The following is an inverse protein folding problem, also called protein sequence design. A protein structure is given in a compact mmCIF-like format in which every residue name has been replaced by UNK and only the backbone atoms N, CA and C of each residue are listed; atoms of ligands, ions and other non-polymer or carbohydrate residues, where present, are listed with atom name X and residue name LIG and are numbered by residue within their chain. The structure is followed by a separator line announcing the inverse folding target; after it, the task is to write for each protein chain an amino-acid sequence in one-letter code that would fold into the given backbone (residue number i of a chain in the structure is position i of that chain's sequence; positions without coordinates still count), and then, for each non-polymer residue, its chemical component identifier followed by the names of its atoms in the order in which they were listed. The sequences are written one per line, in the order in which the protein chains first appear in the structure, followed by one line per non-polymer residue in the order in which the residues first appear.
data_IF_245547948541
#
_entry.id   IF_245547948541
#
_cell.length_a   1.000
_cell.length_b   1.000
_cell.length_c   1.000
_cell.angle_alpha   90.00
_cell.angle_beta   90.00
_cell.angle_gamma   90.00
#
_symmetry.space_group_name_H-M   'P 1'
#
loop_
_entity.id
_entity.type
_entity.pdbx_description
1 polymer ?
#
# COMPACT_ATOMS: atom_id res chain seq x y z
N UNK A 1 -22.54 -6.33 1.71
CA UNK A 1 -21.44 -6.61 2.24
C UNK A 1 -21.29 -6.92 2.96
N UNK A 2 -20.39 -7.50 3.38
CA UNK A 2 -19.95 -8.08 4.99
C UNK A 2 -18.27 -8.02 4.94
N UNK A 3 -18.18 -7.20 6.55
CA UNK A 3 -16.86 -6.99 6.46
C UNK A 3 -16.57 -7.30 8.29
N UNK A 4 -14.90 -7.34 7.92
CA UNK A 4 -14.32 -7.79 9.10
C UNK A 4 -12.93 -7.50 9.41
N UNK A 5 -12.37 -6.94 10.43
CA UNK A 5 -11.82 -6.76 10.86
C UNK A 5 -10.50 -7.37 11.32
N UNK A 6 -9.63 -7.51 10.79
CA UNK A 6 -8.68 -8.57 11.30
C UNK A 6 -7.16 -7.99 11.89
N UNK A 7 -7.30 -6.44 12.07
CA UNK A 7 -6.27 -5.42 13.15
C UNK A 7 -4.92 -5.54 12.57
N UNK A 8 -4.85 -5.84 11.43
CA UNK A 8 -2.92 -5.79 10.27
C UNK A 8 -2.17 -7.45 10.94
N UNK A 9 -3.21 -8.37 11.87
CA UNK A 9 -2.87 -9.44 12.40
C UNK A 9 -2.92 -10.57 11.39
N UNK A 10 -2.26 -11.40 10.85
CA UNK A 10 -1.99 -12.62 9.88
C UNK A 10 -3.44 -13.48 10.63
N UNK A 11 -2.78 -14.31 11.97
CA UNK A 11 -3.82 -15.08 12.54
C UNK A 11 -4.80 -14.63 12.70
N UNK A 12 -5.61 -13.24 12.90
CA UNK A 12 -7.26 -12.97 12.91
C UNK A 12 -7.44 -13.07 11.30
N UNK A 13 -6.63 -12.84 10.34
CA UNK A 13 -6.71 -12.59 9.03
C UNK A 13 -7.10 -14.02 8.63
N UNK A 14 -6.30 -15.05 8.89
CA UNK A 14 -7.11 -16.23 8.59
C UNK A 14 -8.61 -16.52 9.34
N UNK A 15 -8.44 -15.84 10.78
CA UNK A 15 -9.90 -16.47 11.35
C UNK A 15 -11.24 -15.78 10.78
N UNK A 16 -10.68 -14.60 10.17
CA UNK A 16 -12.13 -13.51 9.87
C UNK A 16 -11.89 -14.38 7.82
N UNK A 17 -11.09 -14.73 7.59
CA UNK A 17 -11.24 -15.53 5.91
C UNK A 17 -12.30 -16.81 5.98
N UNK A 18 -11.36 -17.46 7.30
CA UNK A 18 -12.59 -18.67 7.22
C UNK A 18 -13.93 -18.81 7.54
N UNK A 19 -14.28 -17.80 8.61
CA UNK A 19 -15.70 -17.23 8.97
C UNK A 19 -16.41 -16.62 7.69
N UNK A 20 -15.73 -15.75 6.69
CA UNK A 20 -16.36 -14.85 5.75
C UNK A 20 -16.55 -16.35 4.61
N UNK A 21 -15.58 -17.16 4.50
CA UNK A 21 -15.54 -18.29 3.71
C UNK A 21 -17.10 -19.39 3.94
N UNK A 22 -16.90 -20.09 5.37
CA UNK A 22 -17.35 -21.00 5.68
C UNK A 22 -19.21 -20.39 6.03
N UNK A 23 -19.35 -19.75 7.12
CA UNK A 23 -20.27 -19.03 7.64
C UNK A 23 -21.39 -17.91 6.82
N UNK A 24 -20.16 -17.16 5.79
CA UNK A 24 -20.86 -15.75 5.55
C UNK A 24 -21.13 -16.33 3.77
N UNK A 25 -20.24 -17.40 3.51
CA UNK A 25 -20.37 -18.05 2.02
C UNK A 25 -20.13 -16.94 1.02
N UNK A 26 -19.38 -15.99 0.82
CA UNK A 26 -19.17 -14.69 0.57
C UNK A 26 -18.42 -15.27 -1.09
N UNK A 27 -19.14 -14.51 -1.84
CA UNK A 27 -18.68 -14.71 -3.68
C UNK A 27 -17.32 -14.37 -3.77
N UNK A 28 -16.75 -13.45 -3.31
CA UNK A 28 -15.19 -12.99 -3.64
C UNK A 28 -14.96 -12.17 -2.56
N UNK A 29 -13.28 -12.23 -2.18
CA UNK A 29 -12.98 -11.47 -1.38
C UNK A 29 -12.64 -9.97 -1.77
N UNK A 30 -12.69 -8.70 -0.95
CA UNK A 30 -12.45 -8.02 -1.90
C UNK A 30 -11.89 -6.63 -0.72
N UNK A 31 -10.84 -5.90 -1.75
CA UNK A 31 -9.79 -4.88 -1.09
C UNK A 31 -9.71 -5.21 0.97
N UNK A 32 -8.88 -6.30 0.90
CA UNK A 32 -8.01 -6.87 1.99
C UNK A 32 -6.85 -6.42 1.98
N UNK A 33 -6.88 -5.39 3.07
CA UNK A 33 -5.72 -4.58 3.37
C UNK A 33 -4.73 -5.33 4.20
N UNK A 34 -3.16 -5.09 3.18
CA UNK A 34 -1.86 -5.47 3.69
C UNK A 34 -1.31 -7.04 2.70
N UNK A 35 -0.02 -6.99 3.38
CA UNK A 35 0.30 -8.10 2.31
C UNK A 35 0.48 -9.36 3.28
N UNK A 36 0.96 -9.14 4.78
CA UNK A 36 1.04 -10.24 5.49
C UNK A 36 -0.49 -10.78 6.20
N UNK A 37 -1.35 -10.25 5.63
CA UNK A 37 -3.21 -10.48 5.99
C UNK A 37 -3.74 -11.15 4.89
N UNK A 38 -3.35 -10.87 3.44
CA UNK A 38 -3.28 -10.89 2.05
C UNK A 38 -2.99 -12.63 1.91
N UNK A 39 -1.82 -12.75 2.04
CA UNK A 39 -0.72 -13.77 1.46
C UNK A 39 -1.71 -15.10 2.55
N UNK A 40 -2.19 -15.17 3.77
CA UNK A 40 -3.47 -16.42 4.30
C UNK A 40 -4.14 -17.04 4.48
N UNK A 41 -4.51 -15.63 3.54
CA UNK A 41 -5.99 -15.99 3.26
C UNK A 41 -5.99 -16.79 2.05
N UNK A 42 -5.31 -16.46 0.73
CA UNK A 42 -5.27 -16.58 -0.18
C UNK A 42 -5.33 -18.28 -0.88
N UNK A 43 -4.92 -19.31 -0.07
CA UNK A 43 -5.35 -20.27 0.04
C UNK A 43 -6.33 -20.89 0.18
N UNK A 44 -6.99 -20.20 1.56
CA UNK A 44 -8.50 -20.82 2.03
C UNK A 44 -9.37 -20.16 1.25
N UNK A 45 -9.20 -18.95 0.22
CA UNK A 45 -10.62 -18.77 -0.95
C UNK A 45 -9.60 -19.53 -2.03
N UNK A 46 -8.62 -19.78 -2.29
CA UNK A 46 -8.62 -20.80 -3.52
C UNK A 46 -9.43 -21.88 -4.10
N UNK A 47 -8.75 -22.62 -2.73
CA UNK A 47 -9.41 -23.93 -2.22
C UNK A 47 -11.10 -24.39 -2.39
N UNK A 48 -11.64 -22.94 -2.15
CA UNK A 48 -12.91 -23.09 -2.10
C UNK A 48 -13.99 -22.21 -3.62
N UNK A 49 -12.66 -21.79 -4.39
CA UNK A 49 -12.83 -21.38 -5.91
C UNK A 49 -13.16 -19.47 -5.28
N UNK A 50 -13.22 -19.01 -4.80
CA UNK A 50 -13.57 -17.79 -4.37
C UNK A 50 -12.42 -16.87 -4.78
N UNK A 51 -12.98 -15.65 -5.99
CA UNK A 51 -12.10 -14.79 -6.44
C UNK A 51 -11.35 -13.86 -4.95
N UNK A 52 -10.22 -13.31 -5.10
CA UNK A 52 -9.23 -12.15 -4.22
C UNK A 52 -8.76 -11.69 -4.74
N UNK A 53 -9.67 -10.28 -5.13
CA UNK A 53 -9.65 -9.04 -5.96
C UNK A 53 -9.67 -7.61 -5.32
N UNK A 54 -8.71 -7.26 -5.89
CA UNK A 54 -8.11 -5.45 -5.31
C UNK A 54 -7.53 -5.36 -4.32
N UNK A 55 -7.10 -6.02 -3.45
CA UNK A 55 -6.07 -6.24 -2.12
C UNK A 55 -5.64 -4.91 -1.88
N UNK A 56 -5.54 -4.29 -0.81
CA UNK A 56 -4.71 -3.02 -0.91
C UNK A 56 -2.98 -3.63 -0.31
N UNK A 57 -2.30 -3.82 -0.86
CA UNK A 57 -1.09 -4.21 -0.98
C UNK A 57 -0.82 -4.50 -2.75
N UNK A 58 1.03 -3.86 -2.73
CA UNK A 58 1.61 -3.62 -4.13
C UNK A 58 2.90 -4.81 -3.69
N UNK A 59 2.23 -6.03 -3.06
CA UNK A 59 3.39 -7.38 -3.17
C UNK A 59 3.00 -8.04 -4.55
N UNK A 60 4.55 -8.32 -4.90
CA UNK A 60 4.40 -9.30 -6.27
C UNK A 60 3.27 -10.39 -6.17
N UNK A 61 3.14 -11.11 -4.56
CA UNK A 61 2.57 -12.30 -4.67
C UNK A 61 0.63 -11.88 -5.21
N UNK A 62 0.85 -10.89 -5.42
CA UNK A 62 -1.08 -10.99 -5.67
C UNK A 62 -0.72 -10.87 -7.18
N UNK A 63 0.29 -10.58 -7.97
CA UNK A 63 0.26 -11.08 -9.78
C UNK A 63 0.90 -12.17 -9.96
N UNK A 64 2.14 -12.74 -9.00
CA UNK A 64 3.77 -13.72 -9.42
C UNK A 64 3.44 -14.77 -8.36
N UNK A 65 3.15 -15.91 -8.65
CA UNK A 65 2.44 -16.22 -9.82
C UNK A 65 1.22 -16.23 -10.00
N UNK A 66 1.44 -16.39 -11.32
CA UNK A 66 -0.39 -16.01 -12.30
C UNK A 66 -1.50 -17.06 -11.44
N UNK A 67 -2.54 -16.80 -11.31
CA UNK A 67 -3.69 -17.75 -10.67
C UNK A 67 -4.85 -16.97 -11.14
N UNK A 68 -5.60 -17.96 -11.59
CA UNK A 68 -7.29 -17.50 -12.18
C UNK A 68 -7.85 -16.48 -11.23
N UNK A 69 -7.81 -16.62 -9.67
CA UNK A 69 -8.61 -16.33 -8.99
C UNK A 69 -8.32 -14.84 -8.20
N UNK A 70 -7.13 -14.34 -8.74
CA UNK A 70 -6.29 -13.67 -7.91
C UNK A 70 -5.70 -12.18 -8.64
N UNK A 71 -6.58 -11.07 -8.25
CA UNK A 71 -6.68 -10.22 -9.16
C UNK A 71 -5.79 -8.45 -8.46
N UNK A 72 -4.89 -7.90 -8.61
CA UNK A 72 -4.20 -7.01 -7.94
C UNK A 72 -4.89 -5.55 -9.28
N UNK A 73 -4.68 -4.56 -8.44
CA UNK A 73 -5.12 -3.36 -9.00
C UNK A 73 -3.62 -2.45 -8.50
N UNK A 74 -3.14 -2.68 -7.24
CA UNK A 74 -2.13 -1.73 -6.90
C UNK A 74 -0.44 -1.81 -7.93
N UNK A 75 -0.03 -1.01 -7.84
CA UNK A 75 1.46 -0.89 -8.49
C UNK A 75 2.45 -1.77 -7.67
N UNK A 76 3.16 -2.31 -8.31
CA UNK A 76 3.92 -2.99 -7.41
C UNK A 76 5.09 -2.46 -6.06
N UNK A 77 5.03 -2.59 -4.77
CA UNK A 77 5.82 -2.16 -4.16
C UNK A 77 7.36 -2.16 -4.87
N UNK A 78 8.07 -2.90 -5.25
CA UNK A 78 9.27 -2.77 -6.13
C UNK A 78 9.26 -1.77 -6.93
N UNK A 79 8.20 -1.96 -8.08
CA UNK A 79 8.29 -0.89 -9.08
C UNK A 79 9.03 0.71 -8.63
N UNK A 80 7.87 0.20 -7.77
CA UNK A 80 7.32 1.91 -6.76
C UNK A 80 8.97 2.48 -6.54
N UNK A 81 9.21 1.83 -5.18
CA UNK A 81 10.67 2.13 -4.68
C UNK A 81 11.80 2.01 -5.77
N UNK A 82 11.92 1.17 -6.44
CA UNK A 82 13.13 1.10 -7.75
C UNK A 82 13.10 2.78 -8.70
N UNK A 83 11.51 2.76 -8.93
CA UNK A 83 11.49 4.24 -9.48
C UNK A 83 12.30 5.57 -8.45
N UNK A 84 11.62 5.63 -7.75
CA UNK A 84 11.15 6.27 -6.28
C UNK A 84 12.98 7.03 -5.96
N UNK A 85 13.65 5.65 -5.30
CA UNK A 85 15.25 5.92 -5.64
C UNK A 85 15.90 6.51 -6.55
N UNK A 86 15.45 6.22 -7.59
CA UNK A 86 16.25 6.55 -8.77
C UNK A 86 16.00 8.39 -8.99
N UNK A 87 14.56 8.71 -9.05
CA UNK A 87 14.04 10.13 -8.64
C UNK A 87 14.80 10.67 -7.74
N UNK A 88 14.72 10.20 -6.60
CA UNK A 88 15.92 10.99 -5.29
C UNK A 88 17.32 11.34 -5.92
N UNK A 89 17.59 10.18 -6.10
CA UNK A 89 19.03 10.66 -6.52
C UNK A 89 19.65 11.64 -7.45
N UNK A 90 18.34 11.69 -8.35
CA UNK A 90 18.32 12.48 -9.85
C UNK A 90 17.89 14.04 -9.17
N UNK A 91 16.66 13.96 -8.91
CA UNK A 91 15.90 15.41 -9.05
C UNK A 91 16.29 16.61 -7.40
N UNK A 92 16.39 15.14 -6.42
CA UNK A 92 16.78 15.15 -4.63
C UNK A 92 17.70 15.57 -4.21
N UNK A 93 19.23 15.17 -5.52
CA UNK A 93 20.80 15.39 -4.97
C UNK A 93 21.07 14.22 -3.76
N UNK A 94 20.16 13.30 -3.82
CA UNK A 94 20.68 11.73 -3.00
C UNK A 94 21.61 10.72 -3.39
N UNK A 95 22.74 10.82 -2.16
CA UNK A 95 24.03 10.25 -2.89
C UNK A 95 24.27 9.18 -1.85
N UNK A 96 23.68 8.79 -0.49
CA UNK A 96 24.07 7.74 0.25
C UNK A 96 22.55 7.47 0.86
N UNK A 97 22.16 6.35 0.26
CA UNK A 97 20.76 5.56 1.08
C UNK A 97 20.83 5.21 2.13
N UNK A 98 19.87 4.69 3.06
CA UNK A 98 19.67 3.69 4.35
C UNK A 98 18.42 3.53 4.19
N UNK A 99 18.02 2.12 4.38
CA UNK A 99 16.40 1.71 4.70
C UNK A 99 16.28 1.16 5.94
N UNK A 100 14.95 1.48 6.19
CA UNK A 100 14.50 0.61 7.06
C UNK A 100 13.06 0.04 6.89
N UNK A 101 12.76 -1.48 7.23
CA UNK A 101 11.71 -2.09 6.42
C UNK A 101 10.97 -2.99 7.53
N UNK A 102 10.26 -3.53 7.29
CA UNK A 102 9.43 -3.91 8.18
C UNK A 102 9.61 -5.33 7.87
N UNK A 103 10.06 -6.54 8.90
CA UNK A 103 10.93 -7.82 8.82
C UNK A 103 9.57 -8.94 8.25
N UNK A 104 8.96 -8.37 6.74
CA UNK A 104 8.36 -9.55 6.55
C UNK A 104 8.31 -9.43 4.70
N UNK A 105 7.31 -9.88 4.17
CA UNK A 105 7.13 -10.17 2.49
C UNK A 105 6.79 -8.64 2.16
N UNK A 106 6.43 -7.95 2.65
CA UNK A 106 5.59 -6.51 2.58
C UNK A 106 7.10 -5.64 2.78
N UNK A 107 7.84 -5.72 4.10
CA UNK A 107 9.29 -5.20 3.62
C UNK A 107 10.58 -5.47 2.43
N UNK A 108 10.30 -6.43 2.36
CA UNK A 108 11.10 -7.21 1.66
C UNK A 108 10.93 -6.77 0.20
N UNK A 109 9.91 -6.83 -0.26
CA UNK A 109 9.60 -6.06 -1.76
C UNK A 109 10.02 -4.84 -1.82
N UNK A 110 9.57 -3.73 -0.89
CA UNK A 110 10.81 -2.40 -0.67
C UNK A 110 12.19 -2.58 -0.63
N UNK A 111 12.59 -3.33 -0.01
CA UNK A 111 14.06 -3.44 -0.09
C UNK A 111 14.71 -4.17 -1.42
N UNK A 112 14.01 -4.85 -1.58
CA UNK A 112 14.16 -5.50 -3.25
C UNK A 112 14.53 -4.15 -4.53
N UNK A 113 13.39 -3.65 -3.95
CA UNK A 113 12.58 -2.52 -5.01
C UNK A 113 14.20 -1.13 -4.39
N UNK A 114 14.67 -1.36 -3.70
CA UNK A 114 15.73 0.02 -3.56
C UNK A 114 17.07 -0.61 -3.98
N UNK A 115 17.48 -1.75 -3.52
CA UNK A 115 18.91 -1.81 -3.86
C UNK A 115 18.67 -2.60 -5.54
N UNK A 116 17.73 -3.10 -6.46
CA UNK A 116 17.88 -3.12 -7.58
C UNK A 116 17.99 -1.30 -8.39
N UNK A 117 17.26 -0.46 -7.52
CA UNK A 117 16.83 0.79 -8.19
C UNK A 117 18.41 1.72 -8.03
N UNK A 118 19.15 1.47 -6.67
CA UNK A 118 20.23 2.08 -6.79
C UNK A 118 21.13 1.37 -7.59
N UNK A 119 21.43 -0.18 -7.70
CA UNK A 119 22.34 -1.14 -8.60
C UNK A 119 21.89 0.15 -9.92
N UNK A 120 20.68 0.19 -10.73
CA UNK A 120 20.32 0.80 -11.95
C UNK A 120 21.57 1.69 -12.09
N UNK A 121 21.64 2.69 -11.25
CA UNK A 121 22.68 3.83 -11.11
C UNK A 121 23.94 3.44 -10.61
N UNK A 122 24.51 2.11 -10.18
CA UNK A 122 25.51 2.43 -10.04
C UNK A 122 26.15 2.58 -8.12
N UNK A 123 24.59 2.60 -7.37
CA UNK A 123 24.95 2.82 -6.09
C UNK A 123 24.63 2.15 -5.44
N UNK A 124 24.54 1.51 -3.80
CA UNK A 124 23.83 0.44 -3.05
C UNK A 124 23.56 1.24 -1.86
N UNK A 125 22.75 0.60 -0.86
CA UNK A 125 22.17 0.86 -0.04
C UNK A 125 23.60 0.69 1.14
N UNK A 126 24.04 1.89 2.10
CA UNK A 126 25.00 2.02 2.84
C UNK A 126 24.79 1.48 4.64
N UNK A 127 23.19 1.40 4.50
CA UNK A 127 22.67 0.69 6.15
C UNK A 127 21.22 0.22 5.28
N UNK A 128 21.60 -0.96 6.36
CA UNK A 128 20.18 -2.14 6.03
C UNK A 128 19.41 -2.06 7.54
N UNK A 129 18.12 -1.82 7.32
CA UNK A 129 17.82 -1.79 8.99
C UNK A 129 16.11 -2.49 9.00
N UNK A 130 15.83 -3.47 9.98
CA UNK A 130 14.63 -3.90 9.51
C UNK A 130 13.68 -3.55 11.41
N UNK A 131 12.70 -3.96 11.34
CA UNK A 131 12.15 -4.00 12.83
C UNK A 131 10.50 -4.78 12.66
N UNK A 132 10.19 -5.57 13.44
CA UNK A 132 9.09 -6.40 13.72
C UNK A 132 7.89 -5.62 13.58
N UNK A 133 6.97 -6.27 12.91
CA UNK A 133 5.30 -5.29 13.23
C UNK A 133 4.93 -5.36 14.60
N UNK A 134 4.31 -4.22 14.94
CA UNK A 134 3.98 -3.48 16.28
C UNK A 134 5.11 -2.90 17.23
N UNK A 135 6.62 -2.76 16.24
CA UNK A 135 7.39 -2.06 16.90
C UNK A 135 7.16 -0.76 17.49
N UNK A 136 7.40 -0.15 18.38
CA UNK A 136 7.27 1.44 18.90
C UNK A 136 8.58 2.26 19.38
N UNK A 137 9.79 1.45 19.24
CA UNK A 137 10.93 2.15 19.55
C UNK A 137 11.68 2.04 18.24
N UNK A 138 12.08 2.73 17.57
CA UNK A 138 13.17 3.02 16.38
C UNK A 138 14.67 3.55 16.56
N UNK A 139 14.78 3.72 18.17
CA UNK A 139 15.96 4.02 18.06
C UNK A 139 17.18 3.74 17.47
N UNK A 140 17.39 2.58 17.73
CA UNK A 140 18.79 1.39 17.48
C UNK A 140 18.84 1.60 16.21
N UNK A 141 17.75 1.32 15.01
CA UNK A 141 17.91 1.60 13.72
C UNK A 141 18.00 2.81 12.97
N UNK A 142 17.25 4.14 13.72
CA UNK A 142 17.52 5.47 13.80
C UNK A 142 18.96 5.45 13.79
N UNK A 143 19.83 5.40 14.73
CA UNK A 143 21.22 4.64 15.10
C UNK A 143 21.98 4.54 14.32
N UNK A 144 22.12 3.66 13.83
CA UNK A 144 22.64 3.13 12.72
C UNK A 144 22.30 3.97 11.43
N UNK A 145 21.50 3.94 10.98
CA UNK A 145 21.82 4.49 9.73
C UNK A 145 22.25 6.34 9.95
N UNK A 146 21.35 6.71 10.97
CA UNK A 146 22.76 8.16 11.22
C UNK A 146 24.66 8.38 11.12
N UNK A 147 24.24 6.71 11.94
CA UNK A 147 25.95 6.39 11.82
C UNK A 147 26.70 6.43 10.83
N UNK A 148 25.63 5.72 10.03
CA UNK A 148 26.22 4.95 8.70
C UNK A 148 26.28 6.28 7.66
N UNK A 149 26.23 7.83 8.42
CA UNK A 149 25.82 9.09 7.40
C UNK A 149 25.27 9.13 5.98
N UNK A 150 23.73 8.39 6.18
CA UNK A 150 22.97 8.25 4.71
C UNK A 150 22.15 9.91 5.02
N UNK A 151 22.02 10.21 3.54
CA UNK A 151 21.08 11.53 3.27
C UNK A 151 19.90 11.22 3.27
N UNK A 152 19.59 9.61 2.94
CA UNK A 152 18.43 9.31 2.50
C UNK A 152 17.76 8.27 3.18
N UNK A 153 16.85 8.14 3.18
CA UNK A 153 16.16 6.66 3.93
C UNK A 153 14.76 6.25 3.67
N UNK A 154 14.77 5.38 2.56
CA UNK A 154 14.39 4.65 1.82
C UNK A 154 13.20 4.00 3.30
N UNK A 155 12.09 4.12 3.25
CA UNK A 155 10.93 3.48 3.97
C UNK A 155 9.99 2.38 4.02
N UNK A 156 10.29 0.96 4.45
CA UNK A 156 9.24 -0.31 3.69
C UNK A 156 8.44 0.05 5.26
N UNK A 157 7.58 1.02 5.63
CA UNK A 157 7.07 1.35 6.71
C UNK A 157 5.32 1.77 6.53
N UNK A 158 4.64 1.31 7.26
CA UNK A 158 3.35 1.72 7.41
C UNK A 158 3.09 2.99 8.42
N UNK A 159 2.22 3.61 8.56
CA UNK A 159 1.82 5.57 8.58
C UNK A 159 2.33 5.32 10.41
N UNK A 160 2.27 4.18 11.14
CA UNK A 160 2.81 4.68 12.48
C UNK A 160 4.29 4.33 12.74
N UNK A 161 4.90 3.78 11.73
CA UNK A 161 6.27 3.33 12.05
C UNK A 161 6.99 4.35 11.36
N UNK A 162 6.63 4.47 9.79
CA UNK A 162 7.10 6.02 9.35
C UNK A 162 7.14 7.32 10.37
N UNK A 163 5.81 7.66 11.14
CA UNK A 163 5.88 8.92 12.02
C UNK A 163 7.03 8.49 13.23
N UNK A 164 6.91 6.85 13.80
CA UNK A 164 7.70 6.86 14.56
C UNK A 164 9.37 7.17 14.61
N UNK A 165 9.75 6.47 13.55
CA UNK A 165 11.16 6.51 12.71
C UNK A 165 11.68 7.99 12.13
N UNK A 166 10.49 9.04 11.41
CA UNK A 166 11.13 10.44 11.55
C UNK A 166 11.42 11.26 12.72
N UNK A 167 10.15 10.91 13.15
CA UNK A 167 10.05 11.37 14.54
C UNK A 167 11.38 11.13 15.63
N UNK A 168 12.10 10.08 15.58
CA UNK A 168 12.97 9.33 16.55
C UNK A 168 14.48 10.27 15.46
N UNK A 169 14.57 10.16 14.48
CA UNK A 169 15.42 11.06 13.39
C UNK A 169 15.49 12.57 13.86
N UNK A 170 14.34 13.06 13.74
CA UNK A 170 14.54 14.63 14.46
C UNK A 170 14.83 14.91 15.82
N UNK A 171 14.49 14.17 16.77
CA UNK A 171 14.39 13.94 17.84
C UNK A 171 16.00 13.89 18.32
N UNK A 172 16.91 12.61 17.32
CA UNK A 172 18.14 12.45 17.66
C UNK A 172 18.83 13.78 16.94
N UNK A 173 18.40 15.02 16.10
CA UNK A 173 18.93 16.16 15.49
C UNK A 173 19.43 15.28 14.45
N UNK A 174 18.91 14.83 13.26
CA UNK A 174 19.13 14.17 12.26
C UNK A 174 17.66 14.32 11.35
N UNK A 175 18.55 15.12 10.02
CA UNK A 175 17.59 15.31 9.27
C UNK A 175 17.80 14.75 7.88
N UNK A 176 17.64 13.64 7.65
CA UNK A 176 17.61 13.25 6.10
C UNK A 176 16.30 13.30 5.22
N UNK A 177 16.48 13.41 4.14
CA UNK A 177 15.01 13.20 2.74
C UNK A 177 14.84 11.63 3.56
N UNK A 178 13.50 11.40 3.38
CA UNK A 178 12.86 10.18 3.67
C UNK A 178 11.57 9.72 2.53
N UNK A 179 11.95 8.80 2.11
CA UNK A 179 11.00 8.34 0.61
C UNK A 179 10.48 6.85 0.87
N UNK A 180 9.12 7.03 0.53
CA UNK A 180 8.28 5.26 0.72
C UNK A 180 7.53 5.32 -0.16
N UNK A 181 6.60 4.21 -0.04
CA UNK A 181 5.98 3.15 -0.93
C UNK A 181 4.51 4.13 -0.63
N UNK A 182 3.45 3.58 -1.64
CA UNK A 182 2.52 4.05 -1.32
C UNK A 182 1.72 3.26 -0.09
N UNK A 183 2.21 1.72 0.42
CA UNK A 183 1.48 1.79 1.91
C UNK A 183 2.29 3.63 2.99
N UNK A 184 2.51 4.12 3.39
CA UNK A 184 2.92 5.22 3.58
C UNK A 184 2.45 6.77 2.97
N UNK A 185 1.69 6.44 1.69
CA UNK A 185 1.21 7.83 1.00
C UNK A 185 -0.13 7.52 1.75
N UNK A 186 -0.30 8.62 2.75
CA UNK A 186 -1.92 9.46 2.61
C UNK A 186 -1.67 10.68 3.64
N UNK A 187 -2.85 11.15 3.85
CA UNK A 187 -3.13 12.53 4.10
C UNK A 187 -2.98 12.55 6.16
N UNK A 188 -3.24 11.39 6.82
CA UNK A 188 -2.30 10.91 8.09
C UNK A 188 -1.35 11.67 8.33
N UNK A 189 0.18 11.55 7.63
CA UNK A 189 1.10 11.81 7.58
C UNK A 189 1.65 12.91 8.04
N UNK A 190 1.06 13.74 7.46
CA UNK A 190 1.23 15.07 7.60
C UNK A 190 0.56 15.73 8.60
N UNK A 191 -1.12 15.24 8.81
CA UNK A 191 -1.55 15.77 9.97
C UNK A 191 -1.12 15.79 11.21
N UNK A 192 -0.50 14.51 11.51
CA UNK A 192 -0.36 13.73 13.00
C UNK A 192 1.19 13.94 12.94
N UNK A 193 2.24 14.22 12.17
CA UNK A 193 3.07 14.70 12.35
C UNK A 193 3.56 15.84 11.81
N UNK A 194 2.69 16.83 11.56
CA UNK A 194 2.93 18.40 11.46
C UNK A 194 4.15 18.45 10.89
N UNK A 195 4.99 19.53 11.52
CA UNK A 195 6.62 20.05 10.80
C UNK A 195 7.87 18.86 10.80
N UNK A 196 7.37 17.33 11.94
CA UNK A 196 8.23 16.69 11.56
C UNK A 196 8.61 16.02 10.25
N UNK A 197 7.47 15.82 9.71
CA UNK A 197 7.36 15.24 8.61
C UNK A 197 7.72 15.75 7.19
N UNK A 198 8.49 17.11 6.93
CA UNK A 198 8.55 17.76 6.09
C UNK A 198 10.32 16.99 5.72
N UNK A 199 10.09 16.95 4.30
CA UNK A 199 11.39 16.17 3.65
C UNK A 199 10.79 14.76 3.19
N UNK A 200 9.82 14.33 4.09
CA UNK A 200 9.16 12.74 3.57
C UNK A 200 8.28 12.72 1.87
N UNK A 201 8.61 12.46 0.89
CA UNK A 201 8.20 11.71 0.08
C UNK A 201 7.71 10.52 -0.01
N UNK A 202 6.42 10.37 -0.65
CA UNK A 202 6.05 8.31 -1.19
C UNK A 202 5.48 8.46 -1.98
N UNK A 203 5.85 7.62 -2.84
CA UNK A 203 4.82 6.81 -4.18
C UNK A 203 3.42 6.93 -3.81
N UNK A 204 2.87 7.12 -4.77
CA UNK A 204 1.32 7.05 -4.52
C UNK A 204 0.78 6.08 -5.99
N UNK A 205 0.03 5.60 -6.48
CA UNK A 205 -1.34 5.30 -7.25
C UNK A 205 -2.39 5.78 -7.04
N UNK A 206 -3.14 6.02 -6.03
CA UNK A 206 -4.29 6.47 -5.86
C UNK A 206 -4.45 8.10 -5.26
N UNK A 207 -5.44 9.11 -5.58
CA UNK A 207 -4.76 10.61 -4.90
C UNK A 207 -5.45 10.68 -3.64
N UNK A 208 -5.34 11.78 -3.00
CA UNK A 208 -5.93 11.90 -1.61
C UNK A 208 -6.74 12.85 -2.51
N UNK A 209 -7.95 12.81 -2.20
CA UNK A 209 -9.69 13.49 -2.38
C UNK A 209 -9.37 14.90 -2.08
N UNK A 210 -8.78 16.05 -2.25
CA UNK A 210 -8.50 16.88 -1.44
C UNK A 210 -9.72 17.68 -1.99
N UNK A 211 -10.54 18.38 -1.32
CA UNK A 211 -11.67 19.52 -1.38
C UNK A 211 -11.19 20.68 -2.40
N UNK A 212 -10.17 21.36 -2.55
CA UNK A 212 -9.35 21.79 -3.17
C UNK A 212 -8.70 21.46 -4.90
N UNK A 213 -8.87 20.25 -4.90
CA UNK A 213 -7.97 19.39 -5.87
C UNK A 213 -8.49 20.55 -7.35
N UNK A 214 -7.28 20.39 -8.10
CA UNK A 214 -7.33 20.70 -9.92
C UNK A 214 -8.33 20.05 -10.01
N UNK A 215 -8.48 19.24 -10.46
CA UNK A 215 -9.71 18.24 -11.10
C UNK A 215 -11.16 18.59 -10.27
N UNK A 216 -12.02 19.41 -11.14
CA UNK A 216 -13.26 19.39 -11.05
C UNK A 216 -13.87 17.99 -10.22
N UNK A 217 -13.82 16.88 -11.12
CA UNK A 217 -14.79 15.45 -10.31
C UNK A 217 -14.37 15.38 -9.32
N UNK A 218 -13.15 15.51 -9.12
CA UNK A 218 -12.46 14.64 -7.56
C UNK A 218 -13.18 16.66 -6.64
N UNK A 219 -13.16 17.11 -6.56
CA UNK A 219 -14.13 18.26 -6.02
C UNK A 219 -15.18 17.81 -5.80
N UNK A 220 -15.99 17.29 -6.84
CA UNK A 220 -17.91 17.34 -6.71
C UNK A 220 -17.90 15.95 -6.24
N UNK A 221 -16.88 15.06 -6.30
CA UNK A 221 -17.17 13.86 -5.35
C UNK A 221 -17.20 13.73 -4.06
N UNK A 222 -15.90 15.00 -3.57
CA UNK A 222 -15.40 14.75 -2.37
C UNK A 222 -16.69 15.84 -1.52
N UNK A 223 -17.36 16.92 -2.32
CA UNK A 223 -18.47 17.28 -1.95
C UNK A 223 -19.74 16.39 -1.41
N UNK A 224 -19.62 15.25 -2.19
CA UNK A 224 -20.49 14.56 -2.13
C UNK A 224 -20.47 13.62 -0.72
N UNK A 225 -19.44 12.97 -1.01
CA UNK A 225 -19.00 12.30 0.20
C UNK A 225 -18.88 13.03 1.40
N UNK A 226 -18.91 14.07 1.88
CA UNK A 226 -18.85 15.16 2.88
C UNK A 226 -20.57 15.47 2.90
N UNK A 227 -21.45 15.56 2.16
CA UNK A 227 -22.59 15.60 2.24
C UNK A 227 -23.25 14.03 2.65
N UNK A 228 -22.94 13.03 2.41
CA UNK A 228 -23.61 11.63 2.29
C UNK A 228 -23.09 11.28 3.84
N UNK A 229 -21.56 11.48 4.39
CA UNK A 229 -20.83 10.83 5.51
C UNK A 229 -20.84 11.87 6.46
N UNK A 230 -20.96 13.21 6.16
CA UNK A 230 -20.80 14.06 7.42
C UNK A 230 -19.27 14.26 8.12
N UNK A 231 -18.11 13.50 6.88
CA UNK A 231 -16.79 13.80 7.23
C UNK A 231 -16.68 14.04 6.13
N UNK A 232 -14.98 14.55 6.02
CA UNK A 232 -14.16 14.59 5.02
C UNK A 232 -13.41 13.06 4.28
N UNK A 233 -13.31 12.96 2.97
CA UNK A 233 -12.85 12.20 2.71
C UNK A 233 -11.06 12.05 2.74
N UNK A 234 -10.90 10.23 2.95
CA UNK A 234 -9.63 10.00 2.95
C UNK A 234 -9.47 9.81 1.37
N UNK A 235 -7.53 9.11 1.85
CA UNK A 235 -7.02 8.50 0.79
C UNK A 235 -7.74 7.00 0.59
N UNK A 236 -8.15 6.54 1.96
CA UNK A 236 -8.91 5.20 2.14
C UNK A 236 -10.37 5.52 1.22
N UNK A 237 -11.24 6.50 1.85
CA UNK A 237 -12.29 6.44 0.85
C UNK A 237 -12.16 6.27 -0.60
N UNK A 238 -10.79 6.64 -1.23
CA UNK A 238 -10.94 6.66 -2.67
C UNK A 238 -10.67 5.45 -3.14
N UNK A 239 -9.71 4.85 -2.52
CA UNK A 239 -9.57 3.35 -2.77
C UNK A 239 -10.61 2.60 -2.74
N UNK A 240 -11.89 2.68 -1.58
CA UNK A 240 -13.21 1.95 -1.06
C UNK A 240 -13.77 2.01 -2.35
N UNK A 241 -14.16 3.73 -2.78
CA UNK A 241 -14.63 4.03 -3.96
C UNK A 241 -14.14 2.91 -5.55
N UNK A 242 -13.04 3.02 -5.85
CA UNK A 242 -12.14 2.45 -6.86
C UNK A 242 -12.35 0.93 -6.49
N UNK A 243 -11.81 0.52 -5.91
CA UNK A 243 -12.39 -1.21 -5.49
C UNK A 243 -13.77 -1.63 -5.75
N UNK A 244 -14.76 -0.64 -4.78
CA UNK A 244 -16.33 -1.01 -5.11
C UNK A 244 -16.81 -0.63 -6.78
N UNK A 245 -16.40 0.19 -7.44
CA UNK A 245 -16.34 0.60 -9.04
C UNK A 245 -15.96 -0.54 -9.81
N UNK A 246 -14.62 -0.76 -9.81
CA UNK A 246 -14.18 -1.76 -10.54
C UNK A 246 -14.99 -3.44 -10.41
N UNK A 247 -15.44 -3.78 -8.98
CA UNK A 247 -16.19 -4.93 -8.25
C UNK A 247 -17.70 -4.67 -9.31
N UNK A 248 -17.80 -3.70 -9.45
CA UNK A 248 -19.34 -3.28 -9.95
C UNK A 248 -19.62 -3.60 -11.39
N UNK A 249 -18.26 -2.57 -12.14
CA UNK A 249 -18.20 -2.78 -13.63
C UNK A 249 -17.97 -4.44 -13.99
N UNK A 250 -17.21 -5.11 -13.63
CA UNK A 250 -16.98 -6.66 -13.79
C UNK A 250 -17.84 -7.40 -13.64
N UNK A 251 -19.23 -7.07 -12.18
CA UNK A 251 -20.30 -7.89 -11.86
C UNK A 251 -20.86 -7.36 -13.48
N UNK A 252 -21.20 -6.57 -13.42
CA UNK A 252 -22.04 -5.66 -14.58
C UNK A 252 -21.38 -6.30 -16.20
N UNK A 253 -20.57 -6.58 -15.95
CA UNK A 253 -19.74 -7.04 -17.28
C UNK A 253 -20.50 -8.59 -17.73
N UNK A 254 -19.94 -9.35 -16.41
CA UNK A 254 -20.20 -10.84 -15.97
C UNK A 254 -21.70 -11.08 -16.44
N UNK A 255 -23.14 -9.59 -16.42
CA UNK A 255 -24.49 -10.15 -16.61
C UNK A 255 -24.76 -10.90 -15.33
N UNK A 256 -26.60 -11.35 -15.78
CA UNK A 256 -27.03 -11.92 -14.26
C UNK A 256 -26.74 -12.96 -14.01
N UNK A 257 -26.07 -14.37 -14.22
CA UNK A 257 -25.70 -15.19 -14.30
C UNK A 257 -24.48 -15.16 -13.89
N UNK A 258 -24.29 -14.78 -12.66
CA UNK A 258 -22.67 -14.38 -11.49
C UNK A 258 -22.54 -15.66 -11.01
N UNK A 259 -21.54 -15.81 -11.86
CA UNK A 259 -20.60 -17.50 -10.74
C UNK A 259 -18.77 -16.58 -11.18
N UNK A 260 -17.96 -17.72 -10.31
CA UNK A 260 -16.70 -17.40 -10.20
C UNK A 260 -16.41 -17.10 -11.56
N UNK A 261 -16.31 -18.15 -12.66
CA UNK A 261 -15.81 -18.27 -14.40
C UNK A 261 -16.49 -17.24 -14.65
N UNK A 262 -17.51 -16.59 -14.96
CA UNK A 262 -18.05 -15.46 -15.48
C UNK A 262 -18.08 -13.92 -15.01
N UNK A 263 -17.36 -13.76 -13.45
CA UNK A 263 -17.10 -12.68 -13.23
C UNK A 263 -15.50 -12.68 -13.35
N UNK A 264 -14.62 -14.04 -13.34
CA UNK A 264 -13.20 -13.93 -14.21
C UNK A 264 -12.82 -13.31 -15.59
N UNK A 265 -13.71 -14.30 -15.89
CA UNK A 265 -13.48 -13.94 -17.96
C UNK A 265 -13.66 -12.57 -18.18
N UNK A 266 -14.97 -11.74 -17.01
CA UNK A 266 -15.27 -10.38 -17.20
C UNK A 266 -14.27 -9.61 -16.77
N UNK A 267 -13.44 -10.03 -16.10
CA UNK A 267 -12.15 -9.00 -15.58
C UNK A 267 -10.79 -9.32 -16.49
N UNK A 268 -11.10 -10.34 -17.62
CA UNK A 268 -9.74 -10.33 -18.27
C UNK A 268 -10.35 -10.04 -19.26
N UNK A 269 -11.41 -9.45 -19.96
CA UNK A 269 -12.34 -9.22 -21.28
C UNK A 269 -11.66 -7.81 -21.66
N UNK A 270 -11.38 -7.34 -21.02
CA UNK A 270 -10.97 -5.89 -21.55
C UNK A 270 -10.63 -4.92 -20.05
N UNK A 271 -9.64 -3.64 -20.49
CA UNK A 271 -9.22 -2.83 -19.57
C UNK A 271 -10.34 -2.31 -19.48
N UNK A 272 -10.14 -1.49 -17.82
CA UNK A 272 -11.26 -0.58 -17.35
C UNK A 272 -10.89 0.64 -17.75
N UNK A 273 -11.63 1.32 -17.90
CA UNK A 273 -11.29 2.82 -18.25
C UNK A 273 -11.06 3.63 -17.12
N UNK A 274 -9.81 4.58 -17.27
CA UNK A 274 -9.51 5.60 -16.11
C UNK A 274 -10.47 6.18 -15.57
N UNK A 275 -10.27 6.03 -14.11
CA UNK A 275 -11.31 7.18 -13.80
C UNK A 275 -10.87 8.43 -13.15
N UNK A 276 -11.11 9.14 -11.95
CA UNK A 276 -10.70 10.52 -11.26
C UNK A 276 -9.54 10.17 -10.69
N UNK A 277 -9.19 8.87 -9.59
CA UNK A 277 -8.00 8.33 -9.01
C UNK A 277 -7.39 8.02 -9.27
#
# INVERSE_FOLDING_TARGET
LVIEDHGYDPKKAVLATQKLVQKDKIFAMVGTIGTPTALPSMPILFEKNIPHVFPLTGAREMYDPLHKLKFSFAAPYYDQIRIGVKWMAKERGSKKFCIIYQDDEYGLEVLRGAEDGLKDIGQTLAEKTSFKRAATDFSAQVAKMKGAGCDTVVMGTIIREALGTIGTARKMGWNPQFIGCSASYTDLIHKLGGKAVEGFYAMHQVSVPYPDDASKNVRDWAAAYKAQFKEDPSLFSAYGYVIADLFYQTAKRAGPNLTTDSFVKALESAPFARDMF
#
